data_IF_755821111000
#
_entry.id   IF_755821111000
#
_cell.length_a   1.000
_cell.length_b   1.000
_cell.length_c   1.000
_cell.angle_alpha   90.00
_cell.angle_beta   90.00
_cell.angle_gamma   90.00
#
_symmetry.space_group_name_H-M   'P 1'
#
loop_
_entity.id
_entity.type
_entity.pdbx_description
1 polymer ?
#
# COMPACT_ATOMS: atom_id res chain seq x y z
N UNK A 1 50.43 9.09 -2.19
CA UNK A 1 49.00 7.86 -2.75
C UNK A 1 48.71 7.62 -1.16
N UNK A 2 47.56 8.47 -0.63
CA UNK A 2 46.46 8.59 -1.01
C UNK A 2 45.41 7.53 -1.09
N UNK A 3 44.79 7.13 0.36
CA UNK A 3 43.34 7.87 1.03
C UNK A 3 43.60 7.74 2.44
N UNK A 4 43.93 8.83 2.80
CA UNK A 4 44.14 9.95 4.31
C UNK A 4 43.13 11.22 4.75
N UNK A 5 42.85 11.50 3.84
CA UNK A 5 41.59 13.21 3.84
C UNK A 5 40.41 12.81 3.31
N UNK A 6 39.31 12.54 4.37
CA UNK A 6 37.85 12.99 4.14
C UNK A 6 37.65 13.03 5.44
N UNK A 7 38.36 12.96 7.19
CA UNK A 7 37.49 13.34 8.07
C UNK A 7 38.45 14.11 9.22
N UNK A 8 38.42 14.98 8.18
CA UNK A 8 38.85 16.60 9.14
C UNK A 8 37.34 17.52 8.99
N UNK A 9 36.56 17.84 9.67
CA UNK A 9 35.55 18.72 9.55
C UNK A 9 34.66 18.63 10.46
N UNK A 10 34.05 17.71 11.52
CA UNK A 10 33.16 17.59 12.22
C UNK A 10 33.47 16.69 13.83
N UNK A 11 33.88 18.30 14.89
CA UNK A 11 33.62 17.96 15.86
C UNK A 11 32.44 17.54 16.71
N UNK A 12 32.57 16.87 17.72
CA UNK A 12 31.47 16.81 19.38
C UNK A 12 30.42 16.68 19.08
N UNK A 13 30.17 15.24 19.29
CA UNK A 13 28.61 15.20 19.79
C UNK A 13 29.25 13.70 20.45
N UNK A 14 29.29 13.68 21.64
CA UNK A 14 29.43 12.88 23.28
C UNK A 14 28.47 12.93 23.77
N UNK A 15 27.75 11.08 23.30
CA UNK A 15 27.13 10.27 24.51
C UNK A 15 27.48 9.83 25.56
N UNK A 16 27.46 9.73 26.76
CA UNK A 16 27.88 9.09 28.26
C UNK A 16 26.47 7.81 28.24
N UNK A 17 26.91 6.61 28.30
CA UNK A 17 25.80 5.68 28.90
C UNK A 17 26.55 5.53 30.02
N UNK A 18 25.83 5.64 31.28
CA UNK A 18 25.75 4.86 32.35
C UNK A 18 24.82 3.90 32.52
N UNK A 19 25.64 2.36 32.71
CA UNK A 19 24.59 1.23 33.11
C UNK A 19 24.48 1.52 34.60
N UNK A 20 23.73 1.28 34.75
CA UNK A 20 23.42 0.51 36.29
C UNK A 20 21.64 -0.54 36.55
N UNK A 21 21.30 -1.19 36.79
CA UNK A 21 20.08 -1.50 37.22
C UNK A 21 18.77 -1.63 37.30
N UNK A 22 18.53 -2.88 36.27
CA UNK A 22 17.20 -3.42 37.61
C UNK A 22 17.55 -5.33 36.36
N UNK A 23 17.20 -5.75 37.16
CA UNK A 23 17.49 -7.38 37.51
C UNK A 23 15.66 -7.67 38.10
N UNK A 24 14.82 -8.37 37.14
CA UNK A 24 13.46 -8.85 37.11
C UNK A 24 13.63 -9.70 36.41
N UNK A 25 13.16 -10.80 36.82
CA UNK A 25 12.57 -12.03 35.94
C UNK A 25 11.19 -12.49 35.97
N UNK A 26 10.87 -12.36 34.55
CA UNK A 26 9.96 -13.60 34.06
C UNK A 26 8.71 -13.14 33.62
N UNK A 27 8.04 -13.50 32.95
CA UNK A 27 6.79 -14.19 32.50
C UNK A 27 5.48 -12.54 31.94
N UNK A 28 5.71 -13.05 30.33
CA UNK A 28 4.64 -11.77 30.06
C UNK A 28 4.36 -11.06 29.91
N UNK A 29 4.69 -10.00 29.10
CA UNK A 29 4.18 -8.72 28.54
C UNK A 29 4.95 -8.41 27.49
N UNK A 30 4.44 -8.03 26.32
CA UNK A 30 4.25 -7.72 25.21
C UNK A 30 4.59 -6.45 25.14
N UNK A 31 5.52 -5.33 24.70
CA UNK A 31 5.48 -3.34 25.41
C UNK A 31 5.66 -3.16 23.50
N UNK A 32 5.48 -2.75 23.14
CA UNK A 32 6.00 -1.49 21.46
C UNK A 32 6.41 -0.66 22.19
N UNK A 33 7.71 -0.18 21.73
CA UNK A 33 8.28 0.94 21.85
C UNK A 33 8.51 1.60 20.60
N UNK A 34 8.21 2.94 20.58
CA UNK A 34 8.11 3.82 19.05
C UNK A 34 9.04 4.50 19.56
N UNK A 35 9.61 4.34 18.93
CA UNK A 35 11.06 5.41 18.43
C UNK A 35 10.39 6.77 17.37
N UNK A 36 10.33 8.03 17.45
CA UNK A 36 10.25 8.65 16.33
C UNK A 36 11.76 9.12 16.06
N UNK A 37 11.87 9.40 14.64
CA UNK A 37 12.93 10.20 14.27
C UNK A 37 12.46 11.09 13.75
N UNK A 38 12.98 12.16 13.32
CA UNK A 38 12.31 13.44 12.49
C UNK A 38 13.51 13.32 11.55
N UNK A 39 13.55 13.29 10.21
CA UNK A 39 14.11 13.42 9.12
C UNK A 39 13.83 14.68 8.20
N UNK A 40 14.95 15.22 8.11
CA UNK A 40 14.64 16.67 7.41
C UNK A 40 14.99 16.60 6.18
N UNK A 41 14.22 17.67 5.39
CA UNK A 41 14.50 17.37 3.98
C UNK A 41 15.26 18.20 3.01
N UNK A 42 16.61 17.63 3.20
CA UNK A 42 17.51 18.49 2.34
C UNK A 42 18.96 17.61 2.39
N UNK A 43 18.75 17.46 1.25
CA UNK A 43 20.24 16.49 0.21
C UNK A 43 20.28 14.99 0.68
N UNK A 44 20.60 14.61 -0.34
CA UNK A 44 20.50 13.20 -0.48
C UNK A 44 20.09 12.05 -0.54
N UNK A 45 18.73 11.78 -1.07
CA UNK A 45 17.72 11.15 -1.12
C UNK A 45 18.11 9.84 -1.50
N UNK A 46 19.12 9.84 -2.84
CA UNK A 46 19.79 8.39 -3.06
C UNK A 46 20.79 7.44 -1.96
N UNK A 47 21.29 8.47 -0.87
CA UNK A 47 22.29 8.09 0.08
C UNK A 47 21.06 7.47 1.30
N UNK A 48 20.12 8.06 1.02
CA UNK A 48 19.31 7.43 2.39
C UNK A 48 18.26 6.20 1.93
N UNK A 49 18.53 5.58 0.68
CA UNK A 49 18.16 4.20 0.08
C UNK A 49 19.52 3.16 0.79
N UNK A 50 20.45 3.58 0.45
CA UNK A 50 21.86 2.88 0.81
C UNK A 50 21.72 2.62 2.32
N UNK A 51 21.74 4.27 3.33
CA UNK A 51 21.52 3.96 4.33
C UNK A 51 20.74 3.61 5.02
N UNK A 52 19.13 3.59 4.73
CA UNK A 52 18.03 2.83 4.63
C UNK A 52 18.34 1.50 5.08
N UNK A 53 19.08 1.02 4.22
CA UNK A 53 19.77 -0.74 4.54
C UNK A 53 20.73 -0.82 5.21
N UNK A 54 21.79 0.02 5.69
CA UNK A 54 23.04 0.18 6.43
C UNK A 54 22.17 0.17 7.87
N UNK A 55 21.30 1.24 8.02
CA UNK A 55 21.05 1.19 9.25
C UNK A 55 20.07 0.14 9.86
N UNK A 56 19.42 -0.56 8.64
CA UNK A 56 18.49 -1.89 9.55
C UNK A 56 19.06 -2.51 9.70
N UNK A 57 20.27 -2.98 9.82
CA UNK A 57 20.70 -4.19 10.51
C UNK A 57 19.97 -4.82 12.12
N UNK A 58 19.13 -3.67 12.54
CA UNK A 58 18.51 -4.05 13.82
C UNK A 58 16.86 -3.69 13.21
N UNK A 59 16.66 -2.99 12.01
CA UNK A 59 15.04 -3.11 11.75
C UNK A 59 14.61 -4.09 9.93
N UNK A 60 15.74 -4.96 10.27
CA UNK A 60 15.63 -5.76 9.13
C UNK A 60 13.82 -7.08 9.43
N UNK A 61 13.80 -6.54 10.95
CA UNK A 61 12.07 -7.21 11.52
C UNK A 61 10.95 -6.18 10.85
N UNK A 62 11.41 -5.79 10.27
CA UNK A 62 9.76 -4.96 9.77
C UNK A 62 9.15 -4.88 7.76
N UNK A 63 10.32 -5.63 7.12
CA UNK A 63 10.30 -6.46 6.26
C UNK A 63 9.06 -7.53 6.15
N UNK A 64 8.67 -7.80 6.53
CA UNK A 64 7.63 -8.95 6.98
C UNK A 64 7.72 -10.00 5.47
N UNK A 65 9.01 -10.20 4.47
CA UNK A 65 9.23 -11.15 3.68
C UNK A 65 8.88 -12.31 4.89
N UNK A 66 8.19 -13.54 3.52
CA UNK A 66 7.86 -14.81 3.71
C UNK A 66 8.60 -15.43 4.78
N UNK A 67 8.40 -16.28 5.47
CA UNK A 67 9.36 -17.05 5.75
C UNK A 67 10.75 -18.10 5.17
N UNK A 68 10.44 -18.49 3.96
CA UNK A 68 10.88 -18.86 3.03
C UNK A 68 12.03 -17.25 2.77
N UNK A 69 12.11 -16.71 2.22
CA UNK A 69 12.31 -15.92 2.17
C UNK A 69 13.86 -15.28 3.36
N UNK A 70 13.18 -15.07 4.63
CA UNK A 70 14.37 -14.92 5.71
C UNK A 70 14.70 -15.89 6.18
N UNK A 71 14.04 -17.07 5.87
CA UNK A 71 15.15 -18.54 6.12
C UNK A 71 16.47 -18.65 4.91
N UNK A 72 15.89 -18.19 4.07
CA UNK A 72 17.07 -18.44 2.98
C UNK A 72 18.24 -17.46 3.04
N UNK A 73 17.85 -15.58 3.35
CA UNK A 73 18.98 -14.98 4.29
C UNK A 73 19.52 -15.25 5.50
N UNK A 74 18.85 -15.98 6.55
CA UNK A 74 19.58 -16.38 7.36
C UNK A 74 20.58 -17.57 7.39
N UNK A 75 20.53 -18.70 5.95
CA UNK A 75 21.49 -19.66 5.67
C UNK A 75 22.48 -19.23 4.81
N UNK A 76 22.07 -18.12 4.23
CA UNK A 76 23.23 -18.30 2.98
C UNK A 76 24.36 -17.09 3.21
N UNK A 77 24.48 -16.31 4.30
CA UNK A 77 25.65 -15.49 4.64
C UNK A 77 25.81 -13.95 3.65
N UNK A 78 24.86 -13.81 2.72
CA UNK A 78 24.99 -13.53 1.31
C UNK A 78 23.94 -11.79 2.01
N UNK A 79 25.17 -11.11 2.06
CA UNK A 79 25.01 -9.38 2.13
C UNK A 79 24.34 -8.65 0.77
N UNK A 80 22.77 -8.73 0.88
CA UNK A 80 22.14 -8.08 -0.42
C UNK A 80 21.74 -6.59 0.04
N UNK A 81 22.78 -5.50 -0.69
CA UNK A 81 22.77 -4.53 -0.57
C UNK A 81 21.46 -3.28 -0.95
N UNK A 82 20.82 -4.16 -1.98
CA UNK A 82 19.79 -3.30 -2.39
C UNK A 82 18.50 -4.31 -2.01
N UNK A 83 16.73 -4.17 -2.03
CA UNK A 83 15.73 -5.00 -2.24
C UNK A 83 15.57 -5.25 -3.75
N UNK A 84 16.42 -4.72 -4.99
CA UNK A 84 16.37 -5.26 -6.17
C UNK A 84 17.32 -6.43 -5.99
N UNK A 85 18.84 -6.36 -5.37
CA UNK A 85 19.71 -7.09 -5.26
C UNK A 85 19.07 -8.49 -4.41
N UNK A 86 18.27 -8.31 -3.44
CA UNK A 86 17.63 -9.72 -2.89
C UNK A 86 16.56 -10.26 -4.26
N UNK A 87 15.62 -9.57 -5.00
CA UNK A 87 14.65 -10.07 -5.64
C UNK A 87 15.81 -10.28 -6.81
N UNK A 88 16.54 -10.47 -7.18
CA UNK A 88 17.51 -10.46 -8.55
C UNK A 88 18.26 -11.92 -8.07
N UNK A 89 18.74 -11.77 -6.96
CA UNK A 89 19.41 -12.55 -6.57
C UNK A 89 18.92 -14.01 -6.04
N UNK A 90 17.71 -13.78 -5.64
CA UNK A 90 16.87 -14.92 -5.71
C UNK A 90 15.95 -15.73 -6.70
N UNK A 91 16.28 -16.92 -7.39
CA UNK A 91 15.79 -17.73 -8.11
C UNK A 91 14.37 -17.85 -8.49
N UNK A 92 13.86 -17.07 -7.18
CA UNK A 92 12.63 -17.65 -6.61
C UNK A 92 11.63 -16.78 -6.75
N UNK A 93 10.91 -17.40 -7.54
CA UNK A 93 9.65 -16.73 -8.15
C UNK A 93 8.80 -16.07 -6.89
N UNK A 94 9.10 -14.82 -6.31
CA UNK A 94 8.06 -13.98 -5.36
C UNK A 94 6.90 -13.98 -5.70
N UNK A 95 6.27 -15.05 -4.97
CA UNK A 95 4.54 -15.04 -5.32
C UNK A 95 3.90 -14.43 -4.12
N UNK A 96 4.58 -14.05 -3.33
CA UNK A 96 3.34 -12.72 -2.27
C UNK A 96 4.73 -12.28 -1.92
N UNK A 97 4.26 -10.63 -1.73
CA UNK A 97 5.08 -9.24 -0.91
C UNK A 97 3.84 -8.91 -0.36
N UNK A 98 4.33 -8.39 0.98
CA UNK A 98 4.29 -7.62 2.11
C UNK A 98 4.93 -6.44 2.73
N UNK A 99 4.65 -5.40 2.26
CA UNK A 99 5.68 -3.71 2.55
C UNK A 99 4.63 -2.72 3.28
N UNK A 100 5.12 -2.84 4.37
CA UNK A 100 4.85 -1.50 5.36
C UNK A 100 5.62 -0.23 4.92
N UNK A 101 5.08 0.65 5.02
CA UNK A 101 5.36 1.67 4.34
C UNK A 101 5.20 3.01 4.80
N UNK A 102 4.06 3.08 6.29
CA UNK A 102 3.16 3.99 6.65
C UNK A 102 4.12 5.32 7.09
N UNK A 103 3.75 6.40 6.89
CA UNK A 103 4.47 7.50 7.65
C UNK A 103 5.60 8.02 7.37
N UNK A 104 6.00 7.66 5.74
CA UNK A 104 7.33 7.69 5.29
C UNK A 104 8.09 9.15 4.45
N UNK A 105 6.63 10.36 4.27
CA UNK A 105 6.93 11.18 3.27
C UNK A 105 7.41 10.61 2.14
N UNK A 106 6.89 9.70 1.88
CA UNK A 106 6.90 8.98 0.16
C UNK A 106 6.26 9.99 -0.60
N UNK A 107 6.62 10.74 -1.85
CA UNK A 107 6.16 11.41 -2.68
C UNK A 107 6.28 10.66 -4.23
N UNK A 108 5.62 11.04 -5.32
CA UNK A 108 5.85 10.08 -6.21
C UNK A 108 7.30 9.51 -6.86
N UNK A 109 7.82 10.43 -6.16
CA UNK A 109 9.54 9.73 -7.08
C UNK A 109 9.81 8.32 -6.21
N UNK A 110 9.30 8.45 -4.87
CA UNK A 110 9.57 7.18 -4.29
C UNK A 110 8.83 6.00 -4.71
N UNK A 111 7.24 6.37 -4.55
CA UNK A 111 6.47 5.85 -5.33
C UNK A 111 7.06 5.11 -6.64
N UNK A 112 7.57 5.61 -7.52
CA UNK A 112 8.34 5.54 -8.72
C UNK A 112 9.65 4.04 -8.85
N UNK A 113 10.23 4.97 -7.60
CA UNK A 113 11.51 3.58 -7.18
C UNK A 113 11.03 2.31 -6.76
N UNK A 114 9.47 2.09 -6.39
CA UNK A 114 9.09 0.87 -5.66
C UNK A 114 8.61 -0.05 -6.96
N UNK A 115 8.17 0.64 -8.27
CA UNK A 115 7.02 0.68 -9.19
C UNK A 115 8.60 -0.27 -9.98
N UNK A 116 9.95 0.04 -10.44
CA UNK A 116 10.96 0.02 -10.86
C UNK A 116 11.05 -1.84 -10.04
N UNK A 117 11.10 -1.71 -9.13
CA UNK A 117 11.37 -3.37 -8.11
C UNK A 117 10.04 -4.03 -8.51
N UNK A 118 8.66 -3.50 -8.35
CA UNK A 118 6.92 -4.43 -8.43
C UNK A 118 7.30 -5.22 -10.05
N UNK A 119 7.43 -4.25 -10.88
CA UNK A 119 8.04 -4.72 -12.36
C UNK A 119 8.46 -5.76 -12.39
N UNK A 120 9.47 -6.22 -12.02
CA UNK A 120 10.75 -7.41 -11.85
C UNK A 120 9.59 -9.05 -11.50
N UNK A 121 8.67 -8.54 -10.47
CA UNK A 121 8.00 -9.59 -9.57
C UNK A 121 7.31 -9.97 -10.19
N UNK A 122 7.12 -11.05 -11.67
CA UNK A 122 6.44 -11.66 -12.83
C UNK A 122 5.40 -12.51 -12.31
N UNK A 123 5.83 -13.39 -11.43
CA UNK A 123 5.12 -14.27 -10.41
C UNK A 123 4.69 -13.63 -9.16
N UNK A 124 4.16 -12.38 -8.86
CA UNK A 124 3.80 -11.80 -7.87
C UNK A 124 2.47 -12.16 -8.24
N UNK A 125 1.25 -12.91 -7.27
CA UNK A 125 0.07 -13.39 -6.58
C UNK A 125 -0.59 -12.86 -6.04
N UNK A 126 0.47 -12.68 -4.19
CA UNK A 126 -0.10 -11.68 -3.48
C UNK A 126 0.46 -10.21 -2.81
N UNK A 127 -0.29 -9.20 -3.42
CA UNK A 127 0.41 -7.87 -2.76
C UNK A 127 -0.46 -7.20 -1.76
N UNK A 128 0.47 -6.93 -0.53
CA UNK A 128 -0.55 -6.14 0.21
C UNK A 128 1.08 -4.82 0.53
N UNK A 129 -0.16 -3.69 0.06
CA UNK A 129 1.28 -2.39 -0.05
C UNK A 129 0.72 -1.32 1.09
N UNK A 130 1.14 -1.23 1.98
CA UNK A 130 1.10 0.47 2.82
C UNK A 130 1.82 1.11 2.69
N UNK A 131 0.82 2.26 2.12
CA UNK A 131 1.25 3.73 1.86
C UNK A 131 0.56 4.65 2.51
N UNK A 132 -0.47 4.23 3.68
CA UNK A 132 -0.82 5.10 4.34
C UNK A 132 0.06 6.69 4.91
N UNK A 133 -0.45 7.75 4.81
CA UNK A 133 -0.10 9.23 4.84
C UNK A 133 1.24 9.41 4.78
N UNK A 134 1.10 9.36 3.47
CA UNK A 134 2.37 9.74 2.70
C UNK A 134 2.21 11.28 1.76
N UNK A 135 2.80 11.61 0.68
CA UNK A 135 2.91 12.39 -0.49
C UNK A 135 2.27 12.07 -1.61
N UNK A 136 1.78 11.11 -1.86
CA UNK A 136 1.33 10.39 -2.83
C UNK A 136 0.30 11.56 -3.84
N UNK A 137 -0.15 11.39 -4.74
CA UNK A 137 -0.68 11.83 -5.52
C UNK A 137 -1.53 11.15 -6.75
N UNK A 138 -2.03 12.24 -7.32
CA UNK A 138 -2.62 11.09 -8.54
C UNK A 138 -1.56 10.50 -9.74
N UNK A 139 -0.20 11.24 -9.93
CA UNK A 139 0.86 11.13 -10.79
C UNK A 139 1.29 9.98 -10.21
N UNK A 140 1.78 9.44 -8.73
CA UNK A 140 2.49 8.50 -8.09
C UNK A 140 1.73 7.51 -7.65
N UNK A 141 -0.15 7.73 -7.57
CA UNK A 141 -0.73 6.58 -7.79
C UNK A 141 -1.48 5.34 -8.76
N UNK A 142 -0.88 6.62 -10.16
CA UNK A 142 -1.28 5.84 -11.85
C UNK A 142 -0.15 5.12 -11.80
N UNK A 143 1.50 5.44 -11.48
CA UNK A 143 2.34 4.89 -12.06
C UNK A 143 2.80 3.53 -11.04
N UNK A 144 2.12 4.00 -9.88
CA UNK A 144 1.51 2.43 -9.22
C UNK A 144 1.47 1.28 -9.93
N UNK A 145 -0.34 1.48 -10.08
CA UNK A 145 -1.17 0.74 -10.83
C UNK A 145 -0.60 0.18 -12.10
N UNK A 146 -0.26 1.53 -12.97
CA UNK A 146 0.52 0.69 -14.01
C UNK A 146 1.34 -0.55 -13.96
N UNK A 147 2.04 0.09 -12.64
CA UNK A 147 3.41 -1.10 -12.79
C UNK A 147 2.81 -2.36 -12.33
N UNK A 148 1.76 -2.76 -11.74
CA UNK A 148 1.11 -3.81 -11.26
C UNK A 148 0.78 -4.53 -11.98
N UNK A 149 0.10 -3.95 -13.31
CA UNK A 149 -0.80 -4.93 -14.64
C UNK A 149 0.70 -5.64 -15.20
N UNK A 150 1.56 -5.92 -14.91
CA UNK A 150 3.09 -6.43 -15.47
C UNK A 150 3.21 -7.78 -14.17
N UNK A 151 2.24 -7.53 -13.10
CA UNK A 151 2.12 -8.52 -12.38
C UNK A 151 0.60 -9.57 -12.81
N UNK A 152 1.04 -10.63 -13.62
CA UNK A 152 -0.05 -11.38 -14.38
C UNK A 152 -0.34 -12.41 -13.47
N UNK A 153 -0.14 -12.43 -12.79
CA UNK A 153 -0.78 -13.71 -11.63
C UNK A 153 -1.17 -13.06 -10.22
N UNK A 154 -1.11 -11.63 -10.23
CA UNK A 154 -1.96 -11.08 -9.11
C UNK A 154 -3.09 -11.73 -9.08
N UNK A 155 -4.13 -12.11 -8.10
CA UNK A 155 -5.04 -12.63 -7.68
C UNK A 155 -5.81 -12.00 -6.74
N UNK A 156 -4.63 -11.47 -5.51
CA UNK A 156 -4.82 -10.96 -4.27
C UNK A 156 -4.18 -9.17 -4.49
N UNK A 157 -5.03 -8.15 -4.15
CA UNK A 157 -4.29 -7.02 -4.24
C UNK A 157 -4.70 -6.26 -3.07
N UNK A 158 -4.30 -6.19 -2.07
CA UNK A 158 -4.51 -5.05 -0.71
C UNK A 158 -3.38 -3.80 -0.88
N UNK A 159 -3.93 -2.14 -1.16
CA UNK A 159 -3.67 -1.48 -1.10
C UNK A 159 -4.24 -0.12 -0.28
N UNK A 160 -3.37 -0.20 0.54
CA UNK A 160 -3.14 1.09 1.76
C UNK A 160 -2.77 2.55 1.04
N UNK A 161 -4.12 3.34 0.40
CA UNK A 161 -3.58 4.44 0.05
C UNK A 161 -4.64 5.86 0.81
N UNK A 162 -4.25 5.57 2.10
CA UNK A 162 -5.17 6.29 3.04
C UNK A 162 -4.39 7.59 3.01
N UNK A 163 -5.13 8.87 3.22
CA UNK A 163 -4.40 10.32 3.85
C UNK A 163 -3.12 10.38 2.78
N UNK A 164 -3.82 10.21 1.73
CA UNK A 164 -2.49 10.92 1.00
C UNK A 164 -3.27 11.96 -0.05
N UNK A 165 -3.06 12.39 -1.70
CA UNK A 165 -3.40 13.51 -2.33
C UNK A 165 -4.56 12.71 -3.71
N UNK A 166 -4.62 11.81 -3.25
CA UNK A 166 -5.61 11.19 -4.65
C UNK A 166 -6.88 12.01 -4.58
N UNK A 167 -7.10 12.41 -5.88
CA UNK A 167 -8.56 12.86 -6.59
C UNK A 167 -9.09 11.52 -7.14
N UNK A 168 -9.93 12.33 -8.15
CA UNK A 168 -10.47 11.55 -9.20
C UNK A 168 -9.73 11.34 -10.13
N UNK A 169 -9.16 12.08 -10.28
CA UNK A 169 -7.95 11.51 -11.55
C UNK A 169 -7.05 10.63 -11.49
N UNK A 170 -6.35 10.27 -9.95
CA UNK A 170 -5.80 9.19 -9.34
C UNK A 170 -6.65 7.90 -9.37
N UNK A 171 -7.79 8.42 -8.94
CA UNK A 171 -8.91 7.32 -8.74
C UNK A 171 -9.19 6.49 -10.18
N UNK A 172 -9.71 7.16 -11.14
CA UNK A 172 -9.75 6.65 -12.56
C UNK A 172 -8.46 5.59 -12.89
N UNK A 173 -7.39 6.54 -13.02
CA UNK A 173 -6.09 5.94 -13.13
C UNK A 173 -6.20 4.62 -12.65
N UNK A 174 -6.14 4.79 -10.94
CA UNK A 174 -5.75 3.37 -10.24
C UNK A 174 -7.04 1.77 -10.94
N UNK A 175 -8.45 2.88 -11.19
CA UNK A 175 -9.39 1.61 -11.63
C UNK A 175 -9.14 1.24 -13.11
N UNK A 176 -8.50 2.43 -13.90
CA UNK A 176 -8.22 1.73 -15.43
C UNK A 176 -7.07 0.76 -15.07
N UNK A 177 -5.89 0.81 -14.88
CA UNK A 177 -5.14 0.40 -14.33
C UNK A 177 -5.27 -1.38 -13.96
N UNK A 178 -5.97 -1.68 -12.73
CA UNK A 178 -6.65 -2.58 -12.22
C UNK A 178 -7.14 -3.02 -13.01
N UNK A 179 -8.13 -2.73 -13.56
CA UNK A 179 -9.03 -3.27 -15.17
C UNK A 179 -8.00 -4.42 -15.82
N UNK A 180 -6.82 -4.04 -16.31
CA UNK A 180 -5.97 -5.16 -16.77
C UNK A 180 -5.19 -6.01 -15.79
N UNK A 181 -5.90 -6.05 -14.53
CA UNK A 181 -5.35 -7.09 -13.98
C UNK A 181 -6.54 -8.47 -13.91
N UNK A 182 -6.26 -9.32 -15.10
CA UNK A 182 -7.25 -9.98 -15.39
C UNK A 182 -7.86 -11.45 -14.39
N UNK A 183 -6.93 -11.76 -13.82
CA UNK A 183 -6.52 -12.54 -12.26
C UNK A 183 -7.09 -12.26 -11.05
N UNK A 184 -7.22 -10.73 -10.86
CA UNK A 184 -7.56 -10.61 -9.44
C UNK A 184 -9.00 -10.85 -8.95
N UNK A 185 -9.26 -11.63 -7.88
CA UNK A 185 -10.03 -12.03 -7.22
C UNK A 185 -10.76 -11.73 -6.04
N UNK A 186 -9.59 -10.81 -5.31
CA UNK A 186 -9.46 -10.17 -4.21
C UNK A 186 -8.95 -8.52 -4.37
N UNK A 187 -9.58 -7.74 -4.46
CA UNK A 187 -9.44 -6.34 -4.06
C UNK A 187 -9.54 -5.63 -2.63
N UNK A 188 -8.78 -5.40 -2.13
CA UNK A 188 -9.15 -4.48 -1.01
C UNK A 188 -8.37 -2.88 -1.54
N UNK A 189 -9.34 -1.88 -1.82
CA UNK A 189 -8.81 -0.47 -1.60
C UNK A 189 -9.27 -0.07 -0.54
N UNK A 190 -7.63 0.79 0.32
CA UNK A 190 -8.43 1.62 1.23
C UNK A 190 -7.53 3.41 0.76
N UNK A 191 -8.60 4.16 0.65
CA UNK A 191 -8.53 5.75 0.29
C UNK A 191 -8.92 6.60 1.16
N UNK A 192 -9.61 6.15 2.21
CA UNK A 192 -9.90 7.19 3.32
C UNK A 192 -8.85 8.78 3.32
N UNK A 193 -9.74 9.48 3.40
CA UNK A 193 -9.08 10.87 3.81
C UNK A 193 -8.29 11.56 2.35
N UNK A 194 -8.69 11.39 1.60
CA UNK A 194 -8.27 11.63 0.30
C UNK A 194 -9.33 12.80 -0.20
N UNK A 195 -8.97 12.88 -1.63
CA UNK A 195 -10.02 14.56 -2.46
C UNK A 195 -10.79 13.40 -3.48
N UNK A 196 -11.69 12.20 -3.11
CA UNK A 196 -11.95 12.01 -4.30
C UNK A 196 -13.74 12.72 -4.17
N UNK A 197 -14.36 12.58 -5.49
CA UNK A 197 -15.09 13.17 -5.47
C UNK A 197 -16.61 12.01 -6.49
N UNK A 198 -17.68 12.57 -6.91
CA UNK A 198 -18.33 12.03 -7.52
C UNK A 198 -18.39 11.30 -8.48
N UNK A 199 -16.84 11.83 -9.55
CA UNK A 199 -16.20 11.74 -10.70
C UNK A 199 -15.50 10.16 -10.58
N UNK A 200 -14.35 10.50 -9.28
CA UNK A 200 -13.09 8.95 -9.24
C UNK A 200 -14.31 8.23 -8.75
N UNK A 201 -15.22 8.67 -8.19
CA UNK A 201 -15.79 7.17 -7.37
C UNK A 201 -16.78 6.13 -8.50
N UNK A 202 -17.47 7.07 -9.47
CA UNK A 202 -18.12 6.31 -10.43
C UNK A 202 -17.09 5.97 -11.71
N UNK A 203 -15.97 6.73 -12.30
CA UNK A 203 -14.99 6.02 -12.82
C UNK A 203 -14.12 4.23 -12.69
N UNK A 204 -14.10 4.97 -10.53
CA UNK A 204 -14.00 3.32 -10.22
C UNK A 204 -14.58 2.01 -10.30
N UNK A 205 -15.89 2.31 -10.24
CA UNK A 205 -16.74 1.76 -10.45
C UNK A 205 -16.90 1.20 -11.49
N UNK A 206 -17.01 1.70 -12.96
CA UNK A 206 -17.41 1.18 -13.73
C UNK A 206 -15.79 0.76 -14.56
N UNK A 207 -14.49 1.13 -14.53
CA UNK A 207 -13.67 0.61 -14.74
C UNK A 207 -13.43 -0.88 -14.27
N UNK A 208 -13.35 -0.85 -13.14
CA UNK A 208 -13.12 -2.43 -12.03
C UNK A 208 -14.55 -3.63 -12.35
N UNK A 209 -15.49 -2.96 -13.28
CA UNK A 209 -16.80 -3.92 -13.50
C UNK A 209 -15.77 -4.81 -14.52
N UNK A 210 -14.66 -4.38 -15.39
CA UNK A 210 -13.72 -5.25 -16.27
C UNK A 210 -13.02 -6.42 -15.58
N UNK A 211 -12.76 -6.24 -14.03
CA UNK A 211 -12.46 -7.57 -13.13
C UNK A 211 -12.85 -9.11 -13.58
N UNK A 212 -12.86 -9.17 -14.09
CA UNK A 212 -14.42 -10.43 -14.47
C UNK A 212 -14.08 -11.45 -13.26
N UNK A 213 -13.14 -11.86 -12.88
CA UNK A 213 -12.64 -12.76 -11.56
C UNK A 213 -13.00 -12.09 -10.46
N UNK A 214 -13.45 -10.88 -10.22
CA UNK A 214 -13.45 -10.49 -8.95
C UNK A 214 -14.78 -11.40 -8.12
N UNK A 215 -13.87 -11.63 -6.69
CA UNK A 215 -14.92 -12.46 -5.85
C UNK A 215 -15.10 -11.29 -4.62
N UNK A 216 -14.19 -10.68 -4.26
CA UNK A 216 -14.25 -10.11 -2.81
C UNK A 216 -14.24 -8.37 -3.23
N UNK A 217 -14.71 -7.57 -3.29
CA UNK A 217 -14.14 -5.84 -3.23
C UNK A 217 -14.64 -5.49 -1.73
N UNK A 218 -13.91 -4.77 -1.30
CA UNK A 218 -13.49 -4.25 -0.32
C UNK A 218 -13.10 -2.60 -0.59
N UNK A 219 -13.78 -1.78 -0.36
CA UNK A 219 -13.35 0.18 -0.70
C UNK A 219 -13.36 0.67 0.61
N UNK A 220 -12.54 1.31 0.77
CA UNK A 220 -12.70 2.43 2.37
C UNK A 220 -12.43 3.62 1.34
N UNK A 221 -13.56 4.37 1.31
CA UNK A 221 -13.49 5.51 1.09
C UNK A 221 -14.23 7.01 1.83
N UNK A 222 -14.40 6.49 3.17
CA UNK A 222 -14.50 7.46 4.36
C UNK A 222 -13.68 8.87 3.74
N UNK A 223 -14.39 9.60 4.71
CA UNK A 223 -13.69 11.26 4.70
C UNK A 223 -13.56 11.53 3.02
N UNK A 224 -13.80 11.13 2.08
CA UNK A 224 -13.90 12.18 1.21
C UNK A 224 -15.26 13.38 0.30
N UNK A 225 -15.16 13.67 -0.81
CA UNK A 225 -15.89 14.36 -1.11
C UNK A 225 -16.74 14.05 -2.13
N UNK A 226 -17.58 12.56 -1.78
CA UNK A 226 -18.59 11.77 -2.81
C UNK A 226 -20.01 12.34 -2.20
N UNK A 227 -20.41 12.40 -3.47
CA UNK A 227 -22.35 13.29 -2.67
C UNK A 227 -23.11 12.08 -4.13
N UNK A 228 -24.14 12.37 -3.76
CA UNK A 228 -25.82 11.52 -4.31
C UNK A 228 -25.32 11.25 -5.87
N UNK A 229 -24.41 11.60 -6.72
CA UNK A 229 -24.41 11.55 -8.41
C UNK A 229 -23.24 10.20 -8.09
N UNK A 230 -22.21 10.31 -7.23
CA UNK A 230 -21.46 9.39 -7.62
C UNK A 230 -21.73 8.36 -7.11
N UNK A 231 -22.05 8.00 -5.76
CA UNK A 231 -22.57 6.70 -5.01
C UNK A 231 -24.31 6.19 -6.16
N UNK A 232 -24.89 7.10 -6.91
CA UNK A 232 -25.89 6.25 -7.80
C UNK A 232 -25.03 5.58 -8.89
N UNK A 233 -23.87 6.26 -9.33
CA UNK A 233 -23.38 6.17 -10.49
C UNK A 233 -22.66 4.79 -9.86
N UNK A 234 -21.75 4.45 -8.56
CA UNK A 234 -21.30 2.81 -7.83
C UNK A 234 -21.69 1.80 -7.79
N UNK A 235 -23.37 2.14 -7.27
CA UNK A 235 -24.40 1.05 -6.96
C UNK A 235 -25.14 1.00 -8.50
N UNK A 236 -24.78 1.61 -9.69
CA UNK A 236 -25.62 1.32 -11.34
C UNK A 236 -24.30 -0.30 -11.43
N UNK A 237 -22.78 0.74 -11.51
CA UNK A 237 -21.43 -0.45 -11.72
C UNK A 237 -21.88 -1.59 -11.29
N UNK A 238 -21.75 -1.31 -9.88
CA UNK A 238 -21.61 -2.53 -8.91
C UNK A 238 -22.77 -3.76 -9.33
N UNK A 239 -24.15 -3.63 -9.88
CA UNK A 239 -24.70 -4.70 -10.55
C UNK A 239 -24.35 -5.19 -11.64
N UNK A 240 -23.20 -4.88 -12.23
CA UNK A 240 -22.65 -5.45 -13.52
C UNK A 240 -21.70 -6.57 -13.31
N UNK A 241 -21.27 -6.52 -11.88
CA UNK A 241 -19.91 -7.46 -11.63
C UNK A 241 -20.47 -9.28 -11.46
N UNK A 242 -20.03 -9.66 -12.38
CA UNK A 242 -20.95 -11.16 -12.32
C UNK A 242 -20.87 -12.27 -11.22
N UNK A 243 -19.45 -12.17 -10.97
CA UNK A 243 -18.55 -12.65 -9.72
C UNK A 243 -18.09 -12.39 -8.64
N UNK A 244 -18.70 -11.18 -7.86
CA UNK A 244 -18.62 -10.38 -7.25
C UNK A 244 -19.72 -10.95 -6.32
N UNK A 245 -18.97 -11.85 -5.00
CA UNK A 245 -19.99 -12.50 -3.70
C UNK A 245 -19.45 -11.56 -2.70
N UNK A 246 -18.74 -10.94 -2.41
CA UNK A 246 -18.12 -10.14 -1.27
C UNK A 246 -17.97 -8.71 -1.62
N UNK A 247 -18.90 -7.81 -0.61
CA UNK A 247 -18.50 -6.40 -0.64
C UNK A 247 -18.89 -5.43 0.31
N UNK A 248 -17.73 -5.15 0.81
CA UNK A 248 -17.42 -4.43 1.63
C UNK A 248 -17.25 -2.75 1.63
N UNK A 249 -17.53 -2.22 1.63
CA UNK A 249 -17.98 -0.39 1.75
C UNK A 249 -17.58 0.34 2.83
N UNK A 250 -16.59 1.00 2.88
CA UNK A 250 -17.13 2.57 4.03
C UNK A 250 -16.83 3.88 3.46
N UNK A 251 -17.82 4.41 3.97
CA UNK A 251 -18.77 5.44 2.51
C UNK A 251 -18.58 6.68 3.68
N UNK A 252 -19.07 6.48 5.33
CA UNK A 252 -18.57 7.72 6.17
C UNK A 252 -18.15 9.09 5.83
N UNK A 253 -18.59 9.85 6.05
CA UNK A 253 -18.38 11.33 6.53
C UNK A 253 -17.65 11.89 4.84
N UNK A 254 -18.65 11.50 3.90
CA UNK A 254 -18.99 12.09 2.79
C UNK A 254 -20.02 12.92 2.24
N UNK A 255 -20.36 12.94 1.52
CA UNK A 255 -21.64 14.55 1.31
C UNK A 255 -22.80 13.89 0.54
N UNK A 256 -22.82 12.54 1.22
CA UNK A 256 -23.95 11.73 0.77
C UNK A 256 -25.27 11.74 1.36
N UNK A 257 -26.79 12.47 0.50
CA UNK A 257 -27.76 12.46 1.55
C UNK A 257 -28.67 11.22 2.15
N UNK A 258 -29.34 11.38 2.85
CA UNK A 258 -30.00 10.18 3.46
C UNK A 258 -30.88 9.05 2.51
N UNK A 259 -31.41 10.38 1.66
CA UNK A 259 -32.13 9.92 0.72
C UNK A 259 -31.62 9.03 -0.38
N UNK A 260 -30.18 9.12 -0.55
CA UNK A 260 -29.31 8.68 -1.62
C UNK A 260 -28.81 7.23 -1.30
N UNK A 261 -28.19 7.45 0.35
CA UNK A 261 -27.78 6.34 0.96
C UNK A 261 -28.46 5.23 1.14
N UNK A 262 -30.06 4.89 1.90
CA UNK A 262 -30.99 4.53 1.27
C UNK A 262 -31.46 3.84 0.08
N UNK A 263 -31.11 4.68 -1.02
CA UNK A 263 -31.04 4.29 -2.61
C UNK A 263 -29.62 3.16 -2.85
N UNK A 264 -28.90 3.66 -2.09
CA UNK A 264 -28.15 2.61 -2.57
C UNK A 264 -28.27 1.74 -1.80
N UNK A 265 -28.15 1.75 -0.54
CA UNK A 265 -28.44 0.13 0.33
C UNK A 265 -29.66 -1.18 -0.54
N UNK A 266 -30.43 -0.08 -0.53
CA UNK A 266 -32.01 -0.58 -1.88
C UNK A 266 -31.24 -1.16 -2.70
N UNK A 267 -30.30 -1.09 -3.81
CA UNK A 267 -30.23 -0.98 -5.04
C UNK A 267 -28.71 -2.08 -5.12
N UNK A 268 -28.19 -2.59 -4.11
CA UNK A 268 -27.13 -3.46 -3.66
C UNK A 268 -27.94 -4.83 -2.66
N UNK A 269 -28.96 -4.35 -2.47
CA UNK A 269 -29.85 -5.89 -1.54
C UNK A 269 -30.59 -6.67 -2.74
N UNK A 270 -30.68 -6.29 -3.88
CA UNK A 270 -31.15 -6.89 -5.47
C UNK A 270 -30.09 -7.34 -6.17
N UNK A 271 -29.08 -7.60 -5.42
CA UNK A 271 -27.98 -8.04 -6.25
C UNK A 271 -28.19 -9.58 -5.56
N UNK A 272 -28.57 -10.54 -5.73
CA UNK A 272 -29.00 -11.81 -5.39
C UNK A 272 -27.47 -12.64 -5.09
N UNK A 273 -26.54 -12.61 -5.98
CA UNK A 273 -25.45 -13.03 -5.88
C UNK A 273 -24.31 -12.81 -4.75
N UNK A 274 -24.68 -11.90 -3.88
CA UNK A 274 -23.93 -11.11 -2.76
C UNK A 274 -24.04 -11.98 -1.40
N UNK A 275 -23.22 -13.04 -1.35
CA UNK A 275 -23.12 -13.74 -0.08
C UNK A 275 -23.00 -12.36 1.19
N UNK A 276 -22.48 -11.79 0.93
CA UNK A 276 -22.02 -10.65 2.30
C UNK A 276 -21.62 -9.43 1.64
N UNK A 277 -22.32 -8.78 2.40
CA UNK A 277 -23.03 -7.27 1.70
C UNK A 277 -22.70 -6.33 3.77
N UNK A 278 -21.85 -5.72 3.20
CA UNK A 278 -21.37 -4.49 5.06
C UNK A 278 -20.86 -3.02 3.82
N UNK A 279 -21.97 -2.14 4.37
CA UNK A 279 -22.17 -0.89 3.74
C UNK A 279 -22.11 -0.03 5.37
N UNK A 280 -20.86 0.42 5.26
CA UNK A 280 -20.87 2.14 6.27
C UNK A 280 -21.05 2.62 5.63
N UNK A 281 -21.94 3.57 5.75
CA UNK A 281 -22.31 4.70 4.87
C UNK A 281 -23.42 5.91 5.70
#
# INVERSE_FOLDING_TARGET
>A
MQITKFFRGFKQLSFRIQPDQFKYESKYNFYNYTFIFQINPSHSFIHSLICLLQIYKEQVLNLNLNYTIQKQMIQEENHFDTLEDLLNSSKILVSELDIDLINNFIGDAGVSSLCSILITCKNLSNLTLNLYDNSISDQGASNLCFSLVNCKNLSTLKLHLDYNLITDEGTQNIGSALSNCYNLSILELYLKSNQIGDKGVSDLGFTLQNCKNLIILTLYLESNFIRDQGITNLSSALTKYKKLQFLTMYLEWNKISEVYKQKFRSKLLIINRLVNLQIFI
#
